data_IF_027232290928
#
_entry.id   IF_027232290928
#
_cell.length_a   1.000
_cell.length_b   1.000
_cell.length_c   1.000
_cell.angle_alpha   90.00
_cell.angle_beta   90.00
_cell.angle_gamma   90.00
#
_symmetry.space_group_name_H-M   'P 1'
#
loop_
_entity.id
_entity.type
_entity.pdbx_description
1 polymer ?
#
# COMPACT_ATOMS: atom_id res chain seq x y z
N UNK A 1 10.69 -11.68 4.08
CA UNK A 1 9.94 -10.52 3.94
C UNK A 1 10.34 -9.47 5.00
N UNK A 2 10.93 -8.26 4.59
CA UNK A 2 11.04 -7.20 6.06
C UNK A 2 10.40 -6.52 6.16
N UNK A 3 9.46 -6.05 7.58
CA UNK A 3 8.69 -5.76 8.01
C UNK A 3 8.91 -4.16 7.58
N UNK A 4 7.38 -3.84 7.26
CA UNK A 4 6.91 -2.75 7.17
C UNK A 4 6.85 -2.00 7.93
N UNK A 5 6.88 -0.67 8.35
CA UNK A 5 6.13 0.30 9.64
C UNK A 5 5.21 0.47 9.73
N UNK A 6 4.33 0.38 8.65
CA UNK A 6 3.13 0.39 8.76
C UNK A 6 2.17 -0.12 7.70
N UNK A 7 1.07 -1.31 8.21
CA UNK A 7 -0.16 -1.57 7.44
C UNK A 7 -1.07 -1.29 7.25
N UNK A 8 -1.67 -0.87 5.67
CA UNK A 8 -3.26 -0.58 5.60
C UNK A 8 -4.02 -1.36 4.94
N UNK A 9 -5.04 -1.54 5.47
CA UNK A 9 -6.32 -2.19 4.74
C UNK A 9 -6.89 -1.29 4.28
N UNK A 10 -7.39 -1.80 2.99
CA UNK A 10 -8.39 -0.97 2.01
C UNK A 10 -7.80 0.19 1.30
N UNK A 11 -8.13 0.32 -0.31
CA UNK A 11 -7.20 0.70 -1.00
C UNK A 11 -8.14 1.86 -2.10
N UNK A 12 -9.49 2.16 -0.98
CA UNK A 12 -9.91 3.26 -1.88
C UNK A 12 -9.40 4.77 -2.19
N UNK A 13 -10.26 5.69 -2.24
CA UNK A 13 -9.26 6.83 -2.61
C UNK A 13 -8.46 7.21 -1.51
N UNK A 14 -9.54 7.44 -0.66
CA UNK A 14 -9.16 8.12 1.16
C UNK A 14 -7.21 7.12 1.50
N UNK A 15 -7.63 6.19 1.40
CA UNK A 15 -6.55 4.64 2.00
C UNK A 15 -5.19 5.19 0.35
N UNK A 16 -5.63 5.19 -0.69
CA UNK A 16 -4.67 5.14 -1.32
C UNK A 16 -3.79 6.86 -1.12
N UNK A 17 -4.39 7.79 -1.08
CA UNK A 17 -3.88 9.20 -0.48
C UNK A 17 -3.15 9.10 0.44
N UNK A 18 -3.90 8.64 1.93
CA UNK A 18 -3.13 7.92 3.16
C UNK A 18 -1.89 7.37 3.13
N UNK A 19 -1.69 6.54 1.96
CA UNK A 19 -0.30 5.46 2.18
C UNK A 19 0.72 6.48 1.36
N UNK A 20 0.17 7.51 0.55
CA UNK A 20 1.58 8.00 -0.09
C UNK A 20 1.68 8.95 0.65
N UNK A 21 0.82 9.63 1.50
CA UNK A 21 1.22 10.42 2.63
C UNK A 21 2.03 10.23 3.62
N UNK A 22 1.52 9.24 4.30
CA UNK A 22 2.83 8.29 4.60
C UNK A 22 3.71 7.82 4.38
N UNK A 23 4.36 7.26 3.14
CA UNK A 23 5.70 6.66 2.16
C UNK A 23 6.34 8.28 2.27
N UNK A 24 5.63 9.68 1.48
CA UNK A 24 6.08 10.59 1.73
C UNK A 24 7.30 11.59 2.99
N UNK A 25 6.61 10.57 4.28
CA UNK A 25 7.64 11.15 5.13
C UNK A 25 8.14 10.07 5.57
N UNK A 26 8.50 9.10 4.74
CA UNK A 26 10.05 7.89 5.22
C UNK A 26 9.58 7.01 5.63
N UNK A 27 8.62 6.55 5.62
CA UNK A 27 7.79 5.26 6.34
C UNK A 27 7.69 4.21 4.95
N UNK A 28 8.09 3.05 5.41
CA UNK A 28 7.54 1.68 4.69
C UNK A 28 5.75 1.91 4.83
N UNK A 29 5.38 1.12 3.89
CA UNK A 29 4.36 0.57 3.72
C UNK A 29 3.51 -0.73 2.68
N UNK A 30 2.93 -1.54 3.73
CA UNK A 30 2.33 -2.21 3.54
C UNK A 30 0.99 -2.36 2.92
N UNK A 31 0.63 -2.85 2.15
CA UNK A 31 -0.99 -2.82 1.86
C UNK A 31 -1.61 -3.71 1.63
N UNK A 32 -3.18 -4.22 1.89
CA UNK A 32 -3.84 -5.09 1.37
C UNK A 32 -5.31 -4.53 0.97
N UNK A 33 -5.68 -5.19 0.29
CA UNK A 33 -7.49 -5.16 -0.47
C UNK A 33 -8.05 -6.14 -0.56
N UNK A 34 -9.48 -6.41 -0.13
CA UNK A 34 -9.86 -7.61 -0.50
C UNK A 34 -10.20 -7.77 -1.69
N UNK A 35 -9.97 -6.85 -2.51
CA UNK A 35 -10.17 -7.27 -3.95
C UNK A 35 -8.54 -6.90 -4.57
N UNK A 36 -8.17 -8.12 -5.04
CA UNK A 36 -6.54 -8.05 -5.17
C UNK A 36 -6.45 -6.83 -6.53
N UNK A 37 -7.07 -6.47 -7.33
CA UNK A 37 -7.36 -5.90 -8.82
C UNK A 37 -6.72 -4.78 -8.05
N UNK A 38 -7.39 -3.78 -6.79
CA UNK A 38 -7.35 -2.57 -6.36
C UNK A 38 -5.97 -2.19 -6.25
N UNK A 39 -5.06 -3.56 -4.92
CA UNK A 39 -3.66 -3.50 -4.69
C UNK A 39 -2.99 -3.53 -6.42
N UNK A 40 -3.47 -4.10 -7.07
CA UNK A 40 -2.31 -4.34 -8.25
C UNK A 40 -2.66 -3.07 -9.27
N UNK A 41 -3.28 -2.40 -9.61
CA UNK A 41 -3.64 -1.19 -9.78
C UNK A 41 -3.17 0.08 -9.28
N UNK A 42 -3.13 -0.30 -7.72
CA UNK A 42 -2.42 0.75 -7.11
C UNK A 42 -0.81 0.88 -7.09
N UNK A 43 -0.30 -0.52 -6.92
CA UNK A 43 1.29 -0.11 -7.25
C UNK A 43 1.24 0.07 -8.56
N UNK A 44 1.07 -0.49 -9.63
CA UNK A 44 1.33 -0.42 -11.17
C UNK A 44 1.18 1.25 -11.46
N UNK A 45 -0.06 1.71 -10.61
CA UNK A 45 -0.38 3.45 -10.73
C UNK A 45 0.39 3.67 -9.94
N UNK A 46 -0.44 4.79 -8.93
CA UNK A 46 0.18 5.72 -7.99
C UNK A 46 0.91 5.65 -7.16
N UNK A 47 1.41 4.34 -7.01
CA UNK A 47 2.08 3.88 -5.85
C UNK A 47 3.77 3.67 -6.28
N UNK A 48 3.98 3.56 -7.96
CA UNK A 48 4.48 2.91 -9.05
C UNK A 48 6.02 3.92 -8.23
N UNK A 49 7.67 2.68 -7.68
CA UNK A 49 8.45 3.62 -7.69
C UNK A 49 8.76 4.27 -6.63
N UNK A 50 7.53 3.38 -5.30
CA UNK A 50 7.57 4.28 -4.18
C UNK A 50 7.81 3.13 -3.40
N UNK A 51 8.27 3.25 -2.09
CA UNK A 51 8.94 1.91 -0.61
C UNK A 51 7.10 1.53 0.07
N UNK A 52 6.29 0.83 -1.02
CA UNK A 52 5.03 0.64 -0.69
C UNK A 52 4.96 -1.21 -1.25
N UNK A 53 4.89 -2.05 -0.46
CA UNK A 53 4.81 -3.89 -0.90
C UNK A 53 3.21 -3.88 -0.55
N UNK A 54 2.79 -4.28 -1.72
CA UNK A 54 1.75 -4.90 -2.31
C UNK A 54 1.51 -6.58 -0.86
N UNK A 55 0.87 -6.60 -0.09
CA UNK A 55 0.37 -7.87 0.07
C UNK A 55 -1.03 -8.15 0.04
N UNK A 56 -1.51 -9.71 -0.40
CA UNK A 56 -2.74 -10.05 -0.39
C UNK A 56 -3.33 -11.41 -0.25
N UNK A 57 -2.26 -11.71 1.83
CA UNK A 57 -2.99 -12.49 2.69
C UNK A 57 -2.09 -11.57 4.05
N UNK A 58 -3.98 -11.94 5.02
CA UNK A 58 -3.57 -11.66 6.13
C UNK A 58 -2.95 -13.22 7.03
N UNK A 59 -2.12 -13.02 7.11
CA UNK A 59 -1.66 -13.80 8.23
C UNK A 59 -0.87 -13.40 9.45
#
# INVERSE_FOLDING_TARGET
>A
MEKQDVGLIGLAVMGQNLVLNIESKGYSVAVYNRTESRTKDFIEGKAKGKNIEATYSLK
#
